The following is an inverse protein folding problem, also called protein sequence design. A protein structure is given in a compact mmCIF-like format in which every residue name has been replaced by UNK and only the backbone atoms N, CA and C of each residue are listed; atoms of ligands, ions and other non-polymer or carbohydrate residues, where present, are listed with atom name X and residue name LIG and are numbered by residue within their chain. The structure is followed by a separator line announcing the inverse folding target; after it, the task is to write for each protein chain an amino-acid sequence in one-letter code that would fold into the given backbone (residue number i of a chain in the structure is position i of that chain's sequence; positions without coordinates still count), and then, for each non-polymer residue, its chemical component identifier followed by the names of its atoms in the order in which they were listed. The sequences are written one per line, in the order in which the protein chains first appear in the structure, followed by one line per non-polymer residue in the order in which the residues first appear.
data_IF_482670477658
#
_entry.id   IF_482670477658
#
_cell.length_a   1.000
_cell.length_b   1.000
_cell.length_c   1.000
_cell.angle_alpha   90.00
_cell.angle_beta   90.00
_cell.angle_gamma   90.00
#
_symmetry.space_group_name_H-M   'P 1'
#
loop_
_entity.id
_entity.type
_entity.pdbx_description
1 polymer ?
#
# COMPACT_ATOMS: atom_id res chain seq x y z
N UNK A 1 -45.04 -17.66 22.82
CA UNK A 1 -44.69 -17.57 21.30
C UNK A 1 -43.49 -16.81 21.22
N UNK A 2 -42.25 -17.54 21.28
CA UNK A 2 -40.64 -16.78 21.41
C UNK A 2 -40.27 -16.88 20.07
N UNK A 3 -39.60 -15.58 19.08
CA UNK A 3 -39.30 -15.47 18.08
C UNK A 3 -38.06 -16.09 17.99
N UNK A 4 -37.86 -17.18 16.90
CA UNK A 4 -36.81 -17.69 16.65
C UNK A 4 -36.09 -16.52 16.21
N UNK A 5 -35.23 -15.81 16.29
CA UNK A 5 -34.44 -15.22 15.90
C UNK A 5 -33.14 -15.64 14.41
N UNK A 6 -33.17 -15.02 13.42
CA UNK A 6 -32.87 -15.78 12.45
C UNK A 6 -31.58 -15.70 12.14
N UNK A 7 -30.31 -16.70 12.58
CA UNK A 7 -29.27 -16.87 12.71
C UNK A 7 -28.91 -16.76 11.46
N UNK A 8 -28.35 -15.30 11.05
CA UNK A 8 -27.19 -14.11 9.76
C UNK A 8 -26.61 -15.62 9.48
N UNK A 9 -26.86 -16.90 8.63
CA UNK A 9 -25.31 -17.16 8.56
C UNK A 9 -24.99 -16.27 7.61
N UNK A 10 -23.23 -15.98 8.61
CA UNK A 10 -22.47 -15.58 8.04
C UNK A 10 -21.93 -15.90 6.71
N UNK A 11 -21.89 -15.64 5.14
CA UNK A 11 -21.44 -16.78 4.43
C UNK A 11 -19.93 -16.00 4.63
N UNK A 12 -19.27 -16.77 4.94
CA UNK A 12 -17.73 -16.48 4.83
C UNK A 12 -16.93 -17.19 3.70
N UNK A 13 -16.45 -16.26 2.58
CA UNK A 13 -15.84 -17.04 1.08
C UNK A 13 -14.95 -17.80 1.48
N UNK A 14 -15.05 -19.10 0.72
CA UNK A 14 -14.61 -20.23 0.59
C UNK A 14 -12.84 -20.04 0.43
N UNK A 15 -11.88 -20.57 1.55
CA UNK A 15 -10.43 -20.42 1.29
C UNK A 15 -10.50 -21.25 -0.27
N UNK A 16 -10.84 -22.26 -0.13
CA UNK A 16 -10.57 -23.51 -1.15
C UNK A 16 -10.95 -22.49 -3.24
N UNK A 17 -11.77 -21.93 -2.60
CA UNK A 17 -12.19 -21.28 -3.82
C UNK A 17 -11.10 -20.18 -4.82
N UNK A 18 -10.68 -19.20 -3.06
CA UNK A 18 -9.34 -18.59 -3.64
C UNK A 18 -8.30 -19.52 -3.97
N UNK A 19 -8.02 -19.91 -3.25
CA UNK A 19 -6.89 -20.84 -4.00
C UNK A 19 -6.97 -21.74 -5.51
N UNK A 20 -8.23 -22.38 -5.82
CA UNK A 20 -8.43 -22.67 -6.87
C UNK A 20 -8.43 -21.43 -8.13
N UNK A 21 -9.09 -20.72 -7.70
CA UNK A 21 -8.64 -19.48 -8.69
C UNK A 21 -7.25 -18.64 -8.79
N UNK A 22 -6.60 -18.26 -8.35
CA UNK A 22 -5.11 -18.95 -8.05
C UNK A 22 -4.61 -19.32 -8.89
N UNK A 23 -4.63 -20.79 -8.51
CA UNK A 23 -3.96 -21.94 -9.48
C UNK A 23 -4.58 -22.21 -10.89
N UNK A 24 -5.92 -21.81 -11.28
CA UNK A 24 -6.98 -21.73 -12.65
C UNK A 24 -5.93 -20.56 -13.64
N UNK A 25 -5.25 -19.06 -12.92
CA UNK A 25 -4.68 -18.45 -13.68
C UNK A 25 -3.21 -18.64 -14.08
N UNK A 26 -2.78 -19.48 -12.85
CA UNK A 26 -1.54 -20.02 -13.02
C UNK A 26 -1.35 -21.56 -14.24
N UNK A 27 -2.38 -21.73 -14.47
CA UNK A 27 -2.34 -22.92 -15.40
C UNK A 27 -2.95 -21.94 -16.87
N UNK A 28 -3.65 -21.18 -17.07
CA UNK A 28 -3.61 -20.17 -18.75
C UNK A 28 -2.06 -19.71 -18.69
N UNK A 29 -1.29 -19.59 -17.91
CA UNK A 29 0.36 -19.25 -18.41
C UNK A 29 0.66 -19.83 -19.60
N UNK A 30 1.33 -19.44 -20.47
CA UNK A 30 1.45 -20.66 -21.31
C UNK A 30 2.75 -20.95 -22.20
N UNK A 31 3.89 -19.98 -20.74
CA UNK A 31 4.85 -20.58 -21.16
C UNK A 31 5.71 -20.51 -19.46
N UNK A 32 6.67 -21.50 -19.57
CA UNK A 32 6.98 -22.02 -18.21
C UNK A 32 8.00 -20.96 -17.52
N UNK A 33 7.96 -20.09 -18.32
CA UNK A 33 9.24 -18.75 -17.61
C UNK A 33 8.43 -17.65 -17.50
N UNK A 34 6.84 -17.70 -17.99
CA UNK A 34 6.27 -16.38 -17.90
C UNK A 34 5.50 -16.05 -16.46
N UNK A 35 5.53 -15.20 -15.96
CA UNK A 35 5.02 -14.63 -14.78
C UNK A 35 3.52 -14.67 -15.26
N UNK A 36 2.68 -15.50 -14.03
CA UNK A 36 1.02 -15.66 -14.30
C UNK A 36 0.50 -14.47 -14.80
N UNK A 37 -0.86 -14.83 -15.08
CA UNK A 37 -1.43 -12.89 -14.86
C UNK A 37 -1.83 -12.69 -13.65
N UNK A 38 -2.10 -13.42 -12.91
CA UNK A 38 -2.20 -13.39 -11.64
C UNK A 38 -0.47 -12.64 -10.42
N UNK A 39 0.34 -13.29 -10.86
CA UNK A 39 2.02 -12.78 -11.15
C UNK A 39 1.72 -10.86 -11.70
N UNK A 40 1.63 -11.23 -12.59
CA UNK A 40 1.26 -9.91 -13.03
C UNK A 40 0.66 -8.64 -12.71
N UNK A 41 -0.85 -9.12 -12.10
CA UNK A 41 -1.27 -8.45 -11.58
C UNK A 41 -0.96 -7.69 -10.21
N UNK A 42 -0.26 -8.56 -9.01
CA UNK A 42 0.82 -8.17 -8.31
C UNK A 42 1.50 -7.37 -8.24
N UNK A 43 2.56 -7.89 -9.31
CA UNK A 43 3.29 -6.67 -9.90
C UNK A 43 2.84 -5.51 -10.30
N UNK A 44 1.74 -5.38 -10.93
CA UNK A 44 1.37 -3.92 -11.50
C UNK A 44 0.55 -3.38 -9.75
N UNK A 45 0.01 -4.39 -8.72
CA UNK A 45 -0.35 -3.59 -7.83
C UNK A 45 0.75 -2.86 -6.81
N UNK A 46 1.96 -3.78 -6.96
CA UNK A 46 2.90 -3.19 -6.63
C UNK A 46 3.57 -2.26 -6.96
N UNK A 47 3.57 -1.89 -8.21
CA UNK A 47 4.60 -0.65 -9.27
C UNK A 47 3.77 0.66 -8.37
N UNK A 48 2.37 0.07 -8.52
CA UNK A 48 1.31 1.29 -7.86
C UNK A 48 2.00 1.73 -6.99
N UNK A 49 1.49 0.78 -5.70
CA UNK A 49 2.14 0.83 -4.37
C UNK A 49 3.21 1.96 -4.16
N UNK A 50 3.93 1.42 -4.92
CA UNK A 50 5.97 1.91 -4.59
C UNK A 50 5.32 3.60 -5.50
N UNK A 51 4.91 3.72 -7.04
CA UNK A 51 4.58 5.13 -6.72
C UNK A 51 4.34 5.54 -6.21
N UNK A 52 2.98 5.48 -5.15
CA UNK A 52 2.27 6.14 -4.51
C UNK A 52 2.64 6.31 -3.06
N UNK A 53 3.68 5.34 -2.51
CA UNK A 53 4.80 5.29 -1.51
C UNK A 53 6.13 6.54 -1.68
N UNK A 54 6.46 6.66 -3.37
CA UNK A 54 7.20 7.49 -3.65
C UNK A 54 6.81 9.67 -3.51
N UNK A 55 5.38 9.22 -4.13
CA UNK A 55 4.81 10.53 -3.91
C UNK A 55 4.61 10.97 -2.81
N UNK A 56 4.49 9.99 -1.65
CA UNK A 56 4.02 10.22 -0.19
C UNK A 56 5.62 10.70 0.74
N UNK A 57 6.45 9.74 0.25
CA UNK A 57 8.00 10.18 0.30
C UNK A 57 8.43 11.80 0.48
N UNK A 58 7.78 11.95 -1.19
CA UNK A 58 8.24 13.08 -1.58
C UNK A 58 7.65 14.45 -1.07
N UNK A 59 6.36 13.94 -0.67
CA UNK A 59 5.30 15.03 0.15
C UNK A 59 5.73 15.56 1.78
N UNK A 60 6.04 14.35 2.15
CA UNK A 60 6.82 14.39 3.79
C UNK A 60 8.02 15.02 3.83
N UNK A 61 8.94 14.77 2.90
CA UNK A 61 10.29 15.59 2.91
C UNK A 61 10.20 17.20 2.58
N UNK A 62 8.96 17.39 1.45
CA UNK A 62 8.96 18.98 1.10
C UNK A 62 8.65 19.56 2.61
N UNK A 63 7.51 18.95 3.37
CA UNK A 63 6.82 19.69 4.52
C UNK A 63 7.79 19.74 5.90
N UNK A 64 8.72 18.68 5.71
CA UNK A 64 9.88 18.92 6.31
C UNK A 64 10.92 19.96 6.58
N UNK A 65 11.21 20.08 4.94
CA UNK A 65 11.78 21.66 3.96
C UNK A 65 11.02 22.83 4.44
N UNK A 66 10.48 22.83 3.90
CA UNK A 66 9.28 23.73 4.46
C UNK A 66 9.30 24.06 5.90
N UNK A 67 9.29 23.05 6.66
CA UNK A 67 8.97 23.26 8.20
C UNK A 67 10.67 24.11 8.69
N UNK A 68 11.50 23.39 8.25
CA UNK A 68 12.76 24.08 8.20
C UNK A 68 13.18 25.21 7.58
N UNK A 69 12.85 26.04 6.74
CA UNK A 69 12.59 27.08 5.91
C UNK A 69 11.90 28.07 6.57
N UNK A 70 11.14 27.81 7.47
CA UNK A 70 10.28 29.01 8.16
C UNK A 70 11.23 29.78 9.50
N UNK A 71 12.34 29.02 9.69
CA UNK A 71 13.10 29.79 10.71
C UNK A 71 14.35 31.06 10.22
N UNK A 72 14.14 30.89 8.59
CA UNK A 72 14.81 31.68 7.54
C UNK A 72 13.69 32.89 6.93
N UNK A 73 12.55 32.21 7.27
CA UNK A 73 11.51 33.24 6.43
C UNK A 73 11.48 34.83 6.71
N UNK A 74 12.09 34.51 8.15
CA UNK A 74 11.73 36.14 9.49
C UNK A 74 12.54 37.92 8.24
N UNK A 75 13.18 37.42 7.39
CA UNK A 75 13.84 38.56 6.42
C UNK A 75 12.91 39.46 5.83
N UNK A 76 11.76 40.23 6.25
CA UNK A 76 11.00 40.97 5.76
C UNK A 76 11.90 42.44 4.43
N UNK A 77 12.47 42.59 5.31
CA UNK A 77 13.89 43.94 5.23
C UNK A 77 14.61 43.57 3.46
N UNK A 78 13.88 44.38 3.06
CA UNK A 78 14.84 44.79 1.45
C UNK A 78 16.14 45.16 2.06
N UNK A 79 17.16 44.38 1.58
CA UNK A 79 18.98 45.53 1.66
C UNK A 79 18.57 45.84 0.02
N UNK A 80 18.48 47.06 0.44
CA UNK A 80 18.34 48.36 -0.65
C UNK A 80 19.79 48.75 -0.23
N UNK A 81 20.75 48.00 -1.47
CA UNK A 81 22.01 48.06 -1.74
C UNK A 81 22.21 49.49 -2.51
N UNK A 82 22.41 50.99 -2.52
CA UNK A 82 22.60 52.01 -3.23
C UNK A 82 22.90 51.66 -4.51
N UNK A 83 22.35 52.14 -5.62
CA UNK A 83 23.05 51.95 -6.69
C UNK A 83 24.54 52.90 -6.93
N UNK A 84 25.54 52.17 -7.01
CA UNK A 84 26.83 52.45 -7.44
C UNK A 84 27.51 52.59 -8.66
N UNK A 85 27.51 53.47 -9.09
CA UNK A 85 27.92 53.70 -10.94
C UNK A 85 29.50 53.23 -10.93
N UNK A 86 29.43 52.17 -11.97
CA UNK A 86 30.77 51.50 -12.24
C UNK A 86 31.05 49.82 -11.68
N UNK A 87 31.46 49.11 -12.33
CA UNK A 87 32.00 47.89 -11.80
C UNK A 87 32.91 47.68 -10.46
N UNK A 88 31.92 47.68 -9.69
CA UNK A 88 32.16 47.78 -8.25
C UNK A 88 32.18 46.11 -7.53
N UNK A 89 33.19 46.04 -6.27
CA UNK A 89 33.07 44.58 -5.81
C UNK A 89 31.53 44.53 -5.11
N UNK A 90 30.47 45.00 -5.24
CA UNK A 90 29.49 45.74 -4.82
C UNK A 90 28.22 45.26 -5.09
N UNK A 91 29.07 45.41 -7.01
CA UNK A 91 27.57 45.34 -8.26
C UNK A 91 27.19 43.50 -8.23
N UNK A 92 29.08 43.56 -8.04
CA UNK A 92 29.36 41.22 -8.14
C UNK A 92 28.29 40.94 -6.79
N UNK A 93 28.34 41.55 -5.69
CA UNK A 93 28.11 41.17 -4.06
C UNK A 93 26.35 41.22 -4.84
N UNK A 94 25.30 42.20 -5.48
CA UNK A 94 24.33 42.51 -5.55
C UNK A 94 23.87 41.40 -6.22
N UNK A 95 24.60 41.18 -7.52
CA UNK A 95 23.80 40.20 -8.34
C UNK A 95 24.20 38.54 -7.84
N UNK A 96 25.05 38.25 -7.59
CA UNK A 96 24.98 37.34 -5.92
C UNK A 96 23.64 36.88 -5.24
N UNK A 97 23.81 37.67 -4.82
CA UNK A 97 22.53 37.95 -3.50
C UNK A 97 21.38 38.25 -4.04
N UNK A 98 20.97 38.40 -4.93
CA UNK A 98 19.87 38.49 -5.88
C UNK A 98 19.35 37.45 -6.58
N UNK A 99 20.55 36.35 -7.32
CA UNK A 99 20.73 34.81 -7.91
C UNK A 99 20.10 33.71 -6.48
N UNK A 100 20.91 34.26 -6.01
CA UNK A 100 20.24 33.20 -4.42
C UNK A 100 19.41 33.15 -3.59
N UNK A 101 18.48 34.65 -3.83
CA UNK A 101 17.35 34.81 -3.58
C UNK A 101 16.70 34.35 -4.50
N UNK A 102 16.92 34.10 -5.68
CA UNK A 102 16.13 34.01 -7.03
C UNK A 102 15.59 32.30 -6.54
N UNK A 103 16.69 31.58 -6.50
CA UNK A 103 17.16 30.29 -6.26
C UNK A 103 16.25 29.50 -4.89
N UNK A 104 16.61 30.64 -3.97
CA UNK A 104 15.48 30.79 -2.49
C UNK A 104 14.20 30.68 -3.03
N UNK A 105 13.74 31.60 -3.70
CA UNK A 105 12.00 31.29 -3.75
C UNK A 105 11.99 30.43 -4.80
N UNK A 106 12.54 29.73 -6.09
CA UNK A 106 12.20 28.64 -6.77
C UNK A 106 12.42 27.40 -6.01
N UNK A 107 13.13 27.43 -5.14
CA UNK A 107 13.31 25.84 -4.06
C UNK A 107 11.86 25.72 -2.96
N UNK A 108 11.78 27.32 -2.63
CA UNK A 108 10.20 27.50 -1.76
C UNK A 108 9.24 26.98 -2.93
N UNK A 109 8.59 27.63 -4.06
CA UNK A 109 7.78 27.54 -4.58
C UNK A 109 8.07 25.87 -5.39
N UNK A 110 8.74 25.43 -5.56
CA UNK A 110 8.82 23.43 -5.68
C UNK A 110 8.79 22.73 -4.43
N UNK A 111 9.08 23.22 -2.92
CA UNK A 111 8.36 22.82 -1.64
C UNK A 111 7.36 22.72 -1.46
N UNK A 112 6.72 24.04 -2.15
CA UNK A 112 5.19 24.16 -1.81
C UNK A 112 4.18 23.62 -3.05
N UNK A 113 4.75 22.97 -4.27
CA UNK A 113 4.69 21.93 -5.14
C UNK A 113 4.55 20.66 -4.96
N UNK A 114 5.96 20.20 -4.41
CA UNK A 114 5.87 18.87 -3.59
C UNK A 114 4.65 18.51 -2.39
N UNK A 115 4.74 19.88 -1.92
CA UNK A 115 3.84 19.56 -0.24
C UNK A 115 2.06 19.17 -0.48
N UNK A 116 1.97 20.29 -1.86
CA UNK A 116 0.64 20.00 -2.64
C UNK A 116 0.50 18.58 -3.60
N UNK A 117 1.47 17.97 -3.79
CA UNK A 117 1.30 16.56 -5.12
C UNK A 117 0.53 15.73 -4.16
N UNK A 118 0.38 15.39 -2.93
CA UNK A 118 -0.09 15.02 -2.58
C UNK A 118 -1.83 15.36 -2.80
N UNK A 119 -2.32 16.55 -2.51
CA UNK A 119 -3.59 16.54 -2.68
C UNK A 119 -4.01 16.29 -4.34
N UNK A 120 -2.84 16.72 -5.01
CA UNK A 120 -3.19 16.81 -6.97
C UNK A 120 -3.36 15.11 -6.57
N UNK A 121 -2.58 13.99 -6.26
CA UNK A 121 -3.42 12.72 -6.24
C UNK A 121 -4.40 12.02 -5.63
N UNK A 122 -5.00 12.87 -4.27
CA UNK A 122 -6.73 12.71 -4.50
C UNK A 122 -7.18 13.23 -5.37
N UNK A 123 -6.94 14.24 -6.32
CA UNK A 123 -7.68 14.57 -7.47
C UNK A 123 -7.55 13.45 -8.54
N UNK A 124 -6.52 13.04 -8.50
CA UNK A 124 -6.35 11.86 -9.58
C UNK A 124 -7.21 10.46 -9.08
N UNK A 125 -7.63 10.25 -7.73
CA UNK A 125 -8.39 8.93 -7.34
C UNK A 125 -9.81 9.71 -8.01
N UNK A 126 -9.79 10.80 -7.92
CA UNK A 126 -11.82 11.22 -7.79
C UNK A 126 -11.95 11.30 -9.41
N UNK A 127 -10.72 11.45 -10.49
CA UNK A 127 -10.77 11.43 -11.90
C UNK A 127 -10.68 10.35 -12.51
N UNK A 128 -9.74 9.16 -11.58
CA UNK A 128 -9.63 8.09 -12.09
C UNK A 128 -11.41 6.73 -11.60
N UNK A 129 -12.22 7.63 -10.95
CA UNK A 129 -13.13 7.05 -9.82
C UNK A 129 -14.20 7.41 -10.92
N UNK A 130 -14.35 8.28 -11.62
CA UNK A 130 -15.30 8.72 -12.38
C UNK A 130 -15.22 8.15 -13.52
N UNK A 131 -13.80 8.18 -14.60
CA UNK A 131 -13.48 7.44 -15.51
C UNK A 131 -13.74 5.98 -15.69
N UNK A 132 -13.49 4.96 -14.42
CA UNK A 132 -14.28 4.03 -14.40
C UNK A 132 -15.29 3.47 -14.13
N UNK A 133 -15.95 4.24 -12.95
CA UNK A 133 -16.97 3.73 -13.04
C UNK A 133 -18.39 4.15 -13.62
N UNK A 134 -18.58 5.44 -14.91
CA UNK A 134 -19.05 5.88 -15.61
C UNK A 134 -19.03 5.35 -16.93
N UNK A 135 -18.12 4.35 -17.44
CA UNK A 135 -17.80 4.50 -18.72
C UNK A 135 -18.09 2.65 -19.14
N UNK A 136 -18.96 2.52 -19.46
CA UNK A 136 -20.21 1.32 -19.78
C UNK A 136 -18.15 0.24 -20.12
N UNK A 137 -16.72 0.28 -20.41
CA UNK A 137 -15.99 -0.47 -21.33
C UNK A 137 -15.80 -0.87 -19.80
N UNK A 138 -15.33 -0.87 -18.57
CA UNK A 138 -14.37 -1.19 -17.12
C UNK A 138 -15.83 -2.16 -17.04
N UNK A 139 -16.97 -1.99 -16.90
CA UNK A 139 -17.50 -2.74 -16.23
C UNK A 139 -17.50 -3.71 -15.80
N UNK A 140 -17.26 -4.67 -15.99
CA UNK A 140 -16.13 -5.86 -14.90
C UNK A 140 -14.74 -5.72 -14.25
N UNK A 141 -14.68 -3.90 -13.99
CA UNK A 141 -13.47 -3.91 -12.50
C UNK A 141 -15.02 -3.76 -11.52
N UNK A 142 -16.48 -3.54 -11.64
CA UNK A 142 -16.83 -3.62 -10.59
C UNK A 142 -16.86 -4.89 -9.33
N UNK A 143 -16.58 -6.29 -10.60
CA UNK A 143 -16.41 -7.78 -10.13
C UNK A 143 -14.92 -7.56 -9.57
N UNK A 144 -14.00 -7.15 -9.54
CA UNK A 144 -12.81 -7.05 -8.86
C UNK A 144 -12.44 -7.67 -7.60
N UNK A 145 -13.81 -7.42 -6.85
CA UNK A 145 -13.30 -7.61 -5.01
C UNK A 145 -13.42 -9.05 -4.82
N UNK A 146 -13.86 -10.12 -6.27
CA UNK A 146 -13.87 -11.51 -6.08
C UNK A 146 -12.89 -12.09 -6.34
N UNK A 147 -11.49 -10.88 -7.06
CA UNK A 147 -10.48 -11.62 -7.41
C UNK A 147 -9.46 -11.48 -6.47
N UNK A 148 -9.71 -10.44 -5.41
CA UNK A 148 -8.96 -9.54 -4.34
C UNK A 148 -8.05 -10.86 -3.14
N UNK A 149 -9.61 -11.88 -2.91
CA UNK A 149 -8.94 -13.39 -2.34
C UNK A 149 -7.71 -13.77 -2.94
N UNK A 150 -7.66 -13.93 -4.03
CA UNK A 150 -6.56 -14.84 -4.74
C UNK A 150 -5.32 -14.07 -4.77
N UNK A 151 -5.57 -12.93 -4.97
CA UNK A 151 -4.74 -12.36 -5.20
C UNK A 151 -3.67 -12.05 -3.84
N UNK A 152 -4.55 -12.13 -2.47
CA UNK A 152 -4.09 -11.45 -1.59
C UNK A 152 -3.38 -13.12 -0.98
N UNK A 153 -4.21 -14.00 -1.37
CA UNK A 153 -3.39 -15.61 -1.56
C UNK A 153 -1.71 -15.59 -2.15
N UNK A 154 -2.13 -15.18 -3.84
CA UNK A 154 -0.89 -15.58 -4.54
C UNK A 154 0.51 -14.20 -3.70
N UNK A 155 0.20 -13.47 -3.48
CA UNK A 155 1.11 -11.98 -2.45
C UNK A 155 1.90 -12.72 -1.07
N UNK A 156 0.93 -13.72 -0.39
CA UNK A 156 1.35 -14.27 0.82
C UNK A 156 2.41 -15.76 0.61
N UNK A 157 1.93 -16.56 -0.84
CA UNK A 157 2.72 -17.28 -1.03
C UNK A 157 4.16 -16.68 -1.62
N UNK A 158 4.06 -15.67 -2.58
CA UNK A 158 5.42 -15.03 -3.21
C UNK A 158 6.54 -14.40 -1.98
N UNK A 159 5.67 -13.75 -1.19
CA UNK A 159 6.64 -13.42 0.19
C UNK A 159 6.82 -14.72 0.86
N UNK A 160 6.58 -15.48 1.40
CA UNK A 160 6.98 -16.49 1.93
C UNK A 160 8.45 -17.13 0.73
N UNK A 161 8.20 -17.02 -0.30
CA UNK A 161 9.27 -17.54 -1.58
C UNK A 161 10.26 -16.61 -1.26
N UNK A 162 10.20 -15.64 -1.15
CA UNK A 162 10.73 -13.98 -1.32
C UNK A 162 11.92 -14.31 0.19
N UNK A 163 10.82 -14.32 0.84
CA UNK A 163 11.94 -14.45 2.29
C UNK A 163 12.59 -15.73 2.67
N UNK A 164 12.11 -16.93 1.90
CA UNK A 164 13.01 -17.90 2.32
C UNK A 164 14.36 -17.95 1.13
N UNK A 165 14.06 -17.12 0.06
CA UNK A 165 15.22 -17.17 -0.80
C UNK A 165 16.50 -16.08 0.54
N UNK A 166 16.01 -15.38 0.91
CA UNK A 166 16.61 -14.08 1.77
C UNK A 166 17.42 -14.82 2.71
N UNK A 167 16.46 -16.15 3.55
CA UNK A 167 17.38 -16.45 4.73
C UNK A 167 18.43 -17.31 3.43
N UNK A 168 18.37 -18.22 2.48
CA UNK A 168 19.62 -18.36 1.72
C UNK A 168 20.47 -17.60 1.53
N UNK A 169 20.07 -16.12 1.30
CA UNK A 169 20.74 -15.51 0.60
C UNK A 169 21.89 -14.64 1.64
N UNK A 170 21.44 -14.22 2.36
CA UNK A 170 21.62 -13.74 3.80
C UNK A 170 22.48 -14.51 4.28
N UNK A 171 23.04 -15.43 4.34
CA UNK A 171 23.83 -17.00 4.66
C UNK A 171 25.04 -16.94 3.51
N UNK A 172 24.65 -15.75 2.25
CA UNK A 172 26.24 -16.34 1.42
C UNK A 172 26.46 -14.29 1.21
N UNK A 173 26.04 -13.36 1.87
CA UNK A 173 26.94 -12.04 2.03
C UNK A 173 26.15 -11.21 0.59
N UNK A 174 25.52 -11.89 -0.07
CA UNK A 174 24.82 -11.36 -1.54
C UNK A 174 23.68 -10.38 -1.09
N UNK A 175 24.13 -8.91 -1.22
CA UNK A 175 23.14 -8.04 -0.64
C UNK A 175 22.09 -7.32 -1.30
N UNK A 176 21.48 -7.94 -2.33
CA UNK A 176 20.54 -7.61 -2.85
C UNK A 176 19.43 -8.13 -3.04
N UNK A 177 18.61 -7.68 -2.66
CA UNK A 177 16.69 -8.50 -2.29
C UNK A 177 16.01 -6.73 -2.68
N UNK A 178 14.96 -7.37 -3.85
CA UNK A 178 13.54 -7.00 -3.65
C UNK A 178 12.45 -6.89 -3.28
N UNK A 179 12.03 -6.27 -1.93
CA UNK A 179 11.33 -6.32 -1.07
C UNK A 179 9.52 -5.70 -1.99
N UNK A 180 8.37 -6.76 -2.26
CA UNK A 180 7.24 -6.32 -2.58
C UNK A 180 6.79 -5.66 -1.74
N UNK A 181 7.51 -4.81 -1.15
CA UNK A 181 6.50 -3.69 -0.11
C UNK A 181 5.49 -2.76 -0.77
N UNK A 182 5.57 -2.36 -2.40
CA UNK A 182 4.77 -1.64 -2.68
C UNK A 182 3.18 -2.53 -2.58
N UNK A 183 2.80 -3.73 -2.48
CA UNK A 183 1.37 -4.53 -2.58
C UNK A 183 1.38 -3.39 -1.08
N UNK A 184 1.31 -4.08 -0.21
CA UNK A 184 1.27 -3.87 1.08
C UNK A 184 1.93 -2.09 1.84
N UNK A 185 2.65 -1.21 1.40
CA UNK A 185 2.68 -0.04 1.46
C UNK A 185 2.13 0.77 0.18
N UNK A 186 1.29 1.68 0.69
CA UNK A 186 0.78 2.63 -0.55
C UNK A 186 0.65 4.05 -0.06
N UNK A 187 0.01 4.80 -0.01
CA UNK A 187 -0.55 6.31 0.34
C UNK A 187 -0.94 6.42 2.03
N UNK A 188 0.01 7.14 2.31
CA UNK A 188 -0.03 7.66 3.70
C UNK A 188 -0.85 8.61 4.34
N UNK A 189 -2.40 8.64 4.62
CA UNK A 189 -3.02 9.84 4.40
C UNK A 189 -2.98 10.59 5.66
N UNK A 190 -2.49 11.68 5.69
CA UNK A 190 -2.19 12.06 7.33
C UNK A 190 -3.53 12.69 6.97
N UNK A 191 -4.63 12.83 7.86
CA UNK A 191 -5.99 13.77 7.63
C UNK A 191 -5.49 15.05 8.12
N UNK A 192 -5.52 16.16 7.12
CA UNK A 192 -5.43 17.54 7.40
C UNK A 192 -6.56 18.15 8.28
N UNK A 193 -7.77 17.28 8.81
CA UNK A 193 -8.76 17.41 9.38
C UNK A 193 -8.37 17.13 11.02
N UNK A 194 -7.66 18.84 11.73
CA UNK A 194 -8.11 18.86 13.18
C UNK A 194 -7.40 17.46 13.94
N UNK A 195 -6.67 17.59 14.65
CA UNK A 195 -6.19 17.22 16.03
C UNK A 195 -5.94 15.79 15.99
N UNK A 196 -5.58 14.92 15.42
CA UNK A 196 -5.13 13.16 15.40
C UNK A 196 -3.57 13.38 14.63
N UNK A 197 -2.87 13.27 15.28
CA UNK A 197 -1.46 12.74 14.54
C UNK A 197 -1.37 11.66 14.58
N UNK A 198 -2.32 10.95 13.83
CA UNK A 198 -2.30 9.39 13.81
C UNK A 198 -2.06 8.84 11.80
N UNK A 199 -0.50 8.88 11.94
CA UNK A 199 -0.28 8.18 10.73
C UNK A 199 -0.48 6.84 10.24
N UNK A 200 -1.47 6.93 9.38
CA UNK A 200 -2.18 5.67 8.99
C UNK A 200 -1.30 4.97 7.28
N UNK A 201 -0.97 3.87 6.68
CA UNK A 201 -0.84 3.42 5.48
C UNK A 201 -1.80 2.71 5.42
N UNK A 202 -1.75 2.84 3.58
CA UNK A 202 -2.75 2.56 2.97
C UNK A 202 -2.32 1.53 1.09
N UNK A 203 -2.51 -0.04 1.83
CA UNK A 203 -1.92 -0.90 0.55
C UNK A 203 -2.62 -0.66 -0.77
N UNK A 204 -1.66 -0.49 -2.04
CA UNK A 204 -2.54 -0.23 -3.23
C UNK A 204 -3.53 -1.00 -3.41
N UNK A 205 -4.10 -2.33 -3.09
CA UNK A 205 -5.07 -2.98 -3.17
C UNK A 205 -6.22 -2.02 -2.23
N UNK A 206 -6.08 -1.97 -1.38
CA UNK A 206 -6.92 -0.73 -0.75
C UNK A 206 -7.23 0.34 -1.42
N UNK A 207 -6.28 0.97 -2.09
CA UNK A 207 -6.56 2.33 -2.96
C UNK A 207 -7.17 2.01 -4.12
N UNK A 208 -6.98 0.77 -4.60
CA UNK A 208 -8.04 0.18 -6.15
C UNK A 208 -9.34 -0.23 -5.52
N UNK A 209 -9.43 -0.93 -4.10
CA UNK A 209 -11.23 -1.28 -3.80
C UNK A 209 -11.54 0.28 -3.52
N UNK A 210 -11.06 1.44 -2.98
CA UNK A 210 -11.69 2.59 -2.64
C UNK A 210 -11.92 3.26 -3.85
N UNK A 211 -11.53 3.71 -4.92
CA UNK A 211 -11.64 4.10 -6.47
C UNK A 211 -12.78 3.79 -6.83
N UNK A 212 -12.45 2.18 -6.78
CA UNK A 212 -14.07 1.38 -7.67
C UNK A 212 -14.87 1.41 -6.40
N UNK A 213 -14.83 1.87 -5.53
CA UNK A 213 -15.98 1.63 -4.27
C UNK A 213 -16.97 0.26 -3.90
N UNK A 214 -15.66 -0.46 -4.27
CA UNK A 214 -15.79 -1.76 -3.76
C UNK A 214 -15.55 -2.39 -2.34
N UNK A 215 -15.54 -1.79 -1.57
CA UNK A 215 -15.40 -1.83 -0.22
C UNK A 215 -16.94 -3.00 0.90
N UNK A 216 -17.79 -2.18 0.48
CA UNK A 216 -18.84 -2.91 1.13
C UNK A 216 -19.20 -4.26 0.51
N UNK A 217 -19.26 -4.52 -0.94
CA UNK A 217 -18.93 -6.06 -1.37
C UNK A 217 -17.89 -6.48 -0.86
N UNK A 218 -16.89 -6.38 -1.02
CA UNK A 218 -15.34 -6.77 -0.34
C UNK A 218 -16.02 -7.42 1.18
N UNK A 219 -16.31 -6.77 1.82
CA UNK A 219 -16.59 -6.64 3.07
C UNK A 219 -17.33 -7.73 3.84
N UNK A 220 -18.38 -7.88 3.10
CA UNK A 220 -19.33 -9.25 3.22
C UNK A 220 -19.00 -10.59 2.97
N UNK A 221 -17.88 -11.05 2.07
CA UNK A 221 -16.68 -12.10 2.09
C UNK A 221 -16.37 -12.26 3.02
N UNK A 222 -16.01 -11.87 3.98
CA UNK A 222 -15.31 -11.93 5.29
C UNK A 222 -13.81 -12.41 4.77
N UNK A 223 -13.58 -12.33 4.27
CA UNK A 223 -12.01 -12.87 3.67
C UNK A 223 -11.41 -13.60 4.62
N UNK A 224 -10.28 -12.36 5.26
CA UNK A 224 -9.66 -12.39 6.57
C UNK A 224 -9.99 -13.15 7.33
N UNK A 225 -11.34 -13.18 8.07
CA UNK A 225 -11.82 -14.17 8.79
C UNK A 225 -11.73 -15.47 8.20
N UNK A 226 -12.46 -16.08 7.31
CA UNK A 226 -12.31 -17.57 6.25
C UNK A 226 -11.01 -17.71 6.84
N UNK A 227 -9.98 -17.38 6.30
CA UNK A 227 -8.43 -17.43 6.21
C UNK A 227 -7.38 -18.33 7.74
N UNK A 228 -8.27 -17.08 8.78
CA UNK A 228 -7.91 -17.47 10.19
C UNK A 228 -7.99 -18.42 10.74
N UNK A 229 -9.97 -18.88 10.26
CA UNK A 229 -10.41 -20.47 10.84
C UNK A 229 -9.72 -21.40 10.09
N UNK A 230 -9.59 -21.04 8.45
CA UNK A 230 -9.03 -22.36 7.81
C UNK A 230 -7.01 -22.57 8.72
N UNK A 231 -6.79 -21.78 8.90
CA UNK A 231 -5.04 -21.90 9.47
C UNK A 231 -5.71 -22.48 10.71
N UNK A 232 -6.60 -22.11 11.48
CA UNK A 232 -6.92 -22.83 13.00
C UNK A 232 -7.30 -24.51 12.75
N UNK A 233 -7.96 -24.78 11.80
CA UNK A 233 -8.50 -25.67 11.29
C UNK A 233 -7.52 -26.91 10.87
N UNK A 234 -6.42 -26.10 9.95
CA UNK A 234 -5.59 -27.03 9.59
C UNK A 234 -4.21 -27.24 10.42
N UNK A 235 -4.29 -26.41 11.48
CA UNK A 235 -2.84 -26.84 12.73
C UNK A 235 -3.54 -27.26 13.89
N UNK A 236 -4.73 -27.91 14.54
CA UNK A 236 -5.06 -28.91 14.97
C UNK A 236 -5.32 -30.04 14.39
N UNK A 237 -5.48 -30.30 12.63
CA UNK A 237 -5.42 -31.39 11.89
C UNK A 237 -3.99 -31.89 12.18
N UNK A 238 -2.73 -30.61 11.99
CA UNK A 238 -1.14 -30.98 12.10
C UNK A 238 -1.02 -31.80 13.64
N UNK A 239 -1.46 -30.90 14.51
CA UNK A 239 -1.66 -31.20 15.51
C UNK A 239 -1.29 -33.07 16.10
N UNK A 240 -2.84 -32.99 16.00
CA UNK A 240 -3.48 -34.26 15.59
C UNK A 240 -2.26 -35.68 14.75
N UNK A 241 -2.08 -35.10 13.76
CA UNK A 241 -1.12 -35.72 12.74
C UNK A 241 0.52 -36.11 13.52
N UNK A 242 0.93 -35.06 13.94
CA UNK A 242 2.06 -35.25 14.65
C UNK A 242 1.87 -35.98 16.14
N UNK A 243 1.05 -36.46 17.08
CA UNK A 243 0.54 -37.39 17.77
C UNK A 243 0.26 -38.56 17.01
N UNK A 244 0.14 -39.09 15.85
CA UNK A 244 -0.27 -40.35 15.26
C UNK A 244 0.95 -40.73 14.42
N UNK A 245 1.69 -40.02 13.80
CA UNK A 245 3.10 -39.82 13.31
C UNK A 245 4.09 -40.13 13.68
N UNK A 246 4.89 -41.49 12.45
CA UNK A 246 6.18 -41.91 12.42
C UNK A 246 7.38 -40.66 12.26
N UNK A 247 6.98 -40.00 11.37
CA UNK A 247 8.10 -38.64 10.89
C UNK A 247 7.22 -37.58 11.34
N UNK A 248 8.05 -37.45 12.64
CA UNK A 248 7.44 -35.87 13.78
C UNK A 248 8.21 -34.98 12.40
N UNK A 249 9.57 -35.18 11.86
CA UNK A 249 10.41 -34.01 11.34
C UNK A 249 9.49 -33.51 10.00
N UNK A 250 8.53 -34.25 9.12
CA UNK A 250 7.73 -33.71 7.96
C UNK A 250 6.72 -33.32 8.74
N UNK A 251 5.84 -33.23 9.84
CA UNK A 251 4.95 -32.52 10.39
C UNK A 251 5.19 -31.25 11.01
N UNK A 252 6.40 -31.38 11.55
CA UNK A 252 7.11 -29.84 12.27
C UNK A 252 7.38 -28.87 11.03
N UNK A 253 7.99 -29.73 9.92
CA UNK A 253 8.08 -28.48 8.67
C UNK A 253 6.76 -27.76 8.09
N UNK A 254 5.85 -28.94 8.05
CA UNK A 254 4.44 -28.35 7.46
C UNK A 254 4.04 -27.51 9.10
N UNK A 255 4.11 -27.59 10.04
CA UNK A 255 3.37 -26.65 10.73
C UNK A 255 3.93 -25.47 11.13
N UNK A 256 5.48 -25.19 10.71
CA UNK A 256 6.30 -24.35 10.68
C UNK A 256 5.82 -23.30 9.50
N UNK A 257 5.28 -23.92 7.93
CA UNK A 257 5.27 -23.48 6.75
C UNK A 257 3.77 -22.65 7.18
N UNK A 258 3.02 -23.23 8.17
CA UNK A 258 1.83 -23.18 7.99
C UNK A 258 1.62 -21.55 8.83
N UNK A 259 2.43 -21.76 9.62
CA UNK A 259 2.59 -20.56 10.88
C UNK A 259 2.63 -19.31 10.09
N UNK A 260 4.07 -19.56 9.55
CA UNK A 260 4.77 -18.47 8.66
C UNK A 260 3.61 -18.30 7.62
N UNK A 261 3.04 -18.78 6.98
CA UNK A 261 1.72 -18.51 6.26
C UNK A 261 0.40 -17.44 7.00
N UNK A 262 0.02 -17.56 7.94
CA UNK A 262 -0.87 -17.18 9.04
C UNK A 262 0.08 -15.82 9.50
N UNK A 263 1.36 -15.91 9.98
CA UNK A 263 1.82 -14.64 10.27
C UNK A 263 1.77 -13.42 9.16
N UNK A 264 1.85 -13.98 7.69
CA UNK A 264 2.44 -12.86 7.18
C UNK A 264 0.50 -12.42 6.18
N UNK A 265 -0.02 -13.50 6.86
CA UNK A 265 -1.73 -12.89 5.84
C UNK A 265 -2.26 -12.12 7.16
N UNK A 266 -2.35 -11.90 8.50
CA UNK A 266 -2.22 -11.63 9.52
C UNK A 266 -1.75 -10.01 9.43
N UNK A 267 -0.32 -10.00 9.15
CA UNK A 267 0.40 -8.16 9.17
C UNK A 267 -0.49 -7.52 7.72
N UNK A 268 -1.07 -8.55 6.65
CA UNK A 268 -1.46 -7.85 5.29
C UNK A 268 -2.76 -7.64 5.74
N UNK A 269 -3.47 -8.52 6.47
CA UNK A 269 -4.78 -8.19 7.48
C UNK A 269 -4.83 -7.07 7.79
N UNK A 270 -3.95 -6.56 8.95
CA UNK A 270 -3.96 -5.46 9.72
C UNK A 270 -3.42 -3.86 8.71
N UNK A 271 -2.60 -4.74 7.83
CA UNK A 271 -2.26 -3.05 6.68
C UNK A 271 -3.54 -2.86 6.24
N UNK A 272 -4.41 -3.89 5.70
CA UNK A 272 -5.61 -3.35 4.98
C UNK A 272 -7.07 -3.17 5.53
N UNK A 273 -6.88 -3.39 7.38
CA UNK A 273 -8.35 -3.22 8.17
C UNK A 273 -7.37 -1.42 8.01
N UNK A 274 -6.12 -1.10 9.07
CA UNK A 274 -5.66 0.79 8.77
C UNK A 274 -6.60 0.85 7.72
N UNK A 275 -6.11 0.47 6.51
CA UNK A 275 -6.26 1.62 5.59
C UNK A 275 -7.96 1.70 4.77
N UNK A 276 -8.82 0.89 5.49
CA UNK A 276 -10.52 0.66 5.11
C UNK A 276 -10.54 1.73 6.02
N UNK A 277 -9.79 2.03 7.56
CA UNK A 277 -10.62 3.20 8.85
C UNK A 277 -9.86 4.42 8.33
N UNK A 278 -9.13 4.47 7.34
CA UNK A 278 -8.82 6.33 6.36
C UNK A 278 -9.46 6.16 5.82
N UNK A 279 -9.99 5.59 4.71
CA UNK A 279 -10.78 5.95 3.83
C UNK A 279 -12.70 5.96 4.27
N UNK A 280 -12.38 5.03 5.21
CA UNK A 280 -14.57 5.48 6.04
C UNK A 280 -14.20 6.86 6.74
N UNK A 281 -13.23 7.63 7.00
CA UNK A 281 -13.32 8.72 8.03
C UNK A 281 -13.95 10.18 7.02
N UNK A 282 -13.68 10.15 5.62
CA UNK A 282 -13.50 11.01 4.26
C UNK A 282 -15.37 10.83 4.08
N UNK A 283 -16.31 9.75 4.61
CA UNK A 283 -17.06 9.41 4.33
C UNK A 283 -18.25 9.97 5.32
N UNK A 284 -17.58 10.55 6.71
CA UNK A 284 -18.01 10.47 7.77
C UNK A 284 -18.41 12.15 8.04
N UNK A 285 -18.09 12.95 7.23
CA UNK A 285 -17.83 14.65 7.34
C UNK A 285 -19.35 15.39 6.32
N UNK A 286 -20.28 14.62 5.93
CA UNK A 286 -21.71 15.13 5.58
C UNK A 286 -22.21 15.48 6.61
#
# INVERSE_FOLDING_TARGET
MLSKGRVCVVTEYPPRRAEQFNLAFSQIATQEEEPTYMDRFRILITQMGNALGFVRSMSSAASVVASQMKSYDTVEDEIVIPDTDGDTPLQTLKELLSDLRDQANKNRDFTKACSYAYLLFMMLVEVFRTAFIDNSKFSHLMDFYVAVPALTVNYVEHMLVCRDRLKKRAQLHKQTTFTDDGFTMGLYLQSLSTNKNQLFSIPALAYILTVLNLWPQFSTLNWFRSIAKKCAVDYEALTEELKSSKDPRNVHLKAARLQAFEREFKLLSYTFQSARVFFSIDDDVE
#
